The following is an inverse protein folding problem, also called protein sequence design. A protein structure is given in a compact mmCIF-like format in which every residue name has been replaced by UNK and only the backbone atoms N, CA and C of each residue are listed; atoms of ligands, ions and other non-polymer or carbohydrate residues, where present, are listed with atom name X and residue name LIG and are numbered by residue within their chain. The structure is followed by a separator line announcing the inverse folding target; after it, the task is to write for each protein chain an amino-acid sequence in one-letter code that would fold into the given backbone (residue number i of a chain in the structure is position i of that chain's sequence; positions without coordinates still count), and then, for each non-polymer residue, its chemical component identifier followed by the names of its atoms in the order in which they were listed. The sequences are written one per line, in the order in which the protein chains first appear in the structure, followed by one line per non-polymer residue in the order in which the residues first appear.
data_IF_788691511140
#
_entry.id   IF_788691511140
#
_cell.length_a   1.000
_cell.length_b   1.000
_cell.length_c   1.000
_cell.angle_alpha   90.00
_cell.angle_beta   90.00
_cell.angle_gamma   90.00
#
_symmetry.space_group_name_H-M   'P 1'
#
loop_
_entity.id
_entity.type
_entity.pdbx_description
1 polymer ?
#
# COMPACT_ATOMS: atom_id res chain seq x y z
N UNK A 1 -33.27 15.89 4.68
CA UNK A 1 -32.22 16.35 4.56
C UNK A 1 -31.37 17.11 3.82
N UNK A 2 -31.12 17.79 4.16
CA UNK A 2 -29.57 18.69 2.58
C UNK A 2 -28.67 17.88 2.47
N UNK A 3 -28.30 17.06 1.66
CA UNK A 3 -26.85 16.83 1.60
C UNK A 3 -25.92 17.40 1.55
N UNK A 4 -25.34 17.76 2.43
CA UNK A 4 -24.27 18.77 2.16
C UNK A 4 -23.19 18.27 0.80
N UNK A 5 -23.08 19.18 0.02
CA UNK A 5 -22.40 18.98 -1.19
C UNK A 5 -21.57 19.77 -1.01
N UNK A 6 -20.17 18.71 -1.28
CA UNK A 6 -19.10 19.29 -1.24
C UNK A 6 -18.91 19.48 -2.81
N UNK A 7 -17.70 20.88 -3.25
CA UNK A 7 -17.97 20.99 -4.46
C UNK A 7 -16.40 21.79 -4.59
N UNK A 8 -15.01 21.39 -5.36
CA UNK A 8 -13.69 21.72 -5.33
C UNK A 8 -13.40 21.43 -6.85
N UNK A 9 -12.45 22.46 -7.04
CA UNK A 9 -11.63 22.21 -8.41
C UNK A 9 -10.16 21.45 -8.53
N UNK A 10 -9.74 21.05 -9.18
CA UNK A 10 -8.87 20.04 -9.27
C UNK A 10 -7.91 20.65 -10.83
N UNK A 11 -6.76 20.32 -10.80
CA UNK A 11 -6.37 20.55 -12.29
C UNK A 11 -6.41 19.06 -13.06
N UNK A 12 -6.59 19.51 -14.19
CA UNK A 12 -6.80 18.15 -15.58
C UNK A 12 -6.19 17.04 -15.37
N UNK A 13 -4.71 17.39 -15.41
CA UNK A 13 -3.96 15.87 -14.50
C UNK A 13 -4.70 15.34 -13.27
N UNK A 14 -4.52 15.98 -12.69
CA UNK A 14 -5.05 15.05 -11.23
C UNK A 14 -6.73 14.43 -11.58
N UNK A 15 -7.58 14.74 -12.23
CA UNK A 15 -8.47 14.53 -12.24
C UNK A 15 -8.60 13.32 -12.84
N UNK A 16 -7.82 13.17 -13.95
CA UNK A 16 -7.42 11.60 -14.59
C UNK A 16 -7.29 11.08 -13.87
N UNK A 17 -5.79 10.90 -12.87
CA UNK A 17 -5.38 9.99 -11.76
C UNK A 17 -6.78 9.88 -10.92
N UNK A 18 -7.58 10.90 -10.52
CA UNK A 18 -8.33 9.97 -9.69
C UNK A 18 -9.45 9.75 -10.49
N UNK A 19 -9.92 9.99 -11.57
CA UNK A 19 -11.00 9.12 -12.31
C UNK A 19 -10.26 7.53 -12.58
N UNK A 20 -9.16 7.08 -13.05
CA UNK A 20 -8.16 5.96 -13.09
C UNK A 20 -8.63 5.03 -11.76
N UNK A 21 -8.39 5.29 -10.85
CA UNK A 21 -8.07 4.75 -9.38
C UNK A 21 -9.39 4.53 -9.10
N UNK A 22 -10.06 5.32 -9.29
CA UNK A 22 -11.77 5.35 -9.28
C UNK A 22 -12.15 3.84 -9.98
N UNK A 23 -11.85 3.96 -11.15
CA UNK A 23 -12.69 2.78 -11.96
C UNK A 23 -11.58 1.37 -11.56
N UNK A 24 -10.40 1.53 -11.30
CA UNK A 24 -9.25 -0.01 -10.68
C UNK A 24 -10.02 -0.01 -9.28
N UNK A 25 -10.72 0.60 -8.75
CA UNK A 25 -11.20 0.53 -7.54
C UNK A 25 -13.01 -0.04 -7.72
N UNK A 26 -13.49 0.18 -9.17
CA UNK A 26 -15.16 -0.38 -9.42
C UNK A 26 -16.09 0.66 -8.87
N UNK A 27 -15.30 1.77 -8.38
CA UNK A 27 -15.89 2.83 -7.68
C UNK A 27 -16.80 4.04 -8.97
N UNK A 28 -17.75 4.51 -8.23
CA UNK A 28 -18.18 6.01 -9.33
C UNK A 28 -17.00 6.85 -8.07
N UNK A 29 -16.44 7.95 -9.08
CA UNK A 29 -15.52 9.28 -8.60
C UNK A 29 -15.72 10.00 -7.06
N UNK A 30 -17.08 10.25 -7.48
CA UNK A 30 -17.33 11.34 -6.04
C UNK A 30 -17.31 9.89 -4.26
N UNK A 31 -17.77 8.39 -5.01
CA UNK A 31 -17.63 7.50 -4.34
C UNK A 31 -16.38 7.18 -3.41
N UNK A 32 -15.19 7.36 -4.60
CA UNK A 32 -13.78 6.70 -4.46
C UNK A 32 -13.23 8.61 -3.39
N UNK A 33 -13.62 9.24 -3.58
CA UNK A 33 -13.06 10.70 -3.27
C UNK A 33 -13.62 10.95 -1.87
N UNK A 34 -14.95 10.66 -1.45
CA UNK A 34 -15.84 10.62 -0.21
C UNK A 34 -14.91 9.52 0.67
N UNK A 35 -14.22 8.16 0.37
CA UNK A 35 -13.89 7.19 0.81
C UNK A 35 -12.49 7.47 1.18
N UNK A 36 -11.67 7.99 0.42
CA UNK A 36 -10.63 8.61 0.53
C UNK A 36 -10.78 9.38 1.80
N UNK A 37 -11.24 10.83 1.81
CA UNK A 37 -11.42 11.68 2.90
C UNK A 37 -11.47 11.21 3.98
N UNK A 38 -12.39 10.29 3.73
CA UNK A 38 -12.67 9.43 5.45
C UNK A 38 -11.55 8.96 6.13
N UNK A 39 -10.47 7.55 4.94
CA UNK A 39 -9.87 6.96 5.53
C UNK A 39 -8.65 8.30 5.69
N UNK A 40 -8.47 9.75 5.18
CA UNK A 40 -7.85 10.29 5.17
C UNK A 40 -7.64 10.91 6.93
N UNK A 41 -8.86 11.25 7.12
CA UNK A 41 -9.68 11.66 8.75
C UNK A 41 -9.48 10.75 9.70
N UNK A 42 -9.80 9.54 9.50
CA UNK A 42 -9.45 8.20 10.23
C UNK A 42 -8.15 7.75 10.50
N UNK A 43 -7.42 8.61 9.78
CA UNK A 43 -5.60 8.05 9.91
C UNK A 43 -5.37 6.70 8.71
N UNK A 44 -6.47 6.32 8.26
CA UNK A 44 -6.23 5.04 7.69
C UNK A 44 -5.65 5.07 6.35
N UNK A 45 -5.59 6.24 5.79
CA UNK A 45 -4.79 6.60 4.69
C UNK A 45 -3.29 6.27 5.37
N UNK A 46 -2.30 5.10 3.81
CA UNK A 46 -1.07 5.17 4.19
C UNK A 46 -0.86 6.18 3.66
N UNK A 47 0.63 6.43 5.14
CA UNK A 47 1.28 8.06 4.94
C UNK A 47 2.54 7.01 3.89
N UNK A 48 3.55 8.13 3.50
CA UNK A 48 3.99 8.01 2.49
C UNK A 48 5.34 6.77 3.17
N UNK A 49 5.43 7.31 4.43
CA UNK A 49 6.53 6.23 5.12
C UNK A 49 5.90 4.36 4.50
N UNK A 50 4.87 4.64 4.79
CA UNK A 50 3.91 3.17 4.98
C UNK A 50 3.97 2.86 3.43
N UNK A 51 3.77 3.24 2.54
CA UNK A 51 3.74 2.91 1.07
C UNK A 51 4.94 2.76 0.89
N UNK A 52 6.46 3.84 1.18
CA UNK A 52 7.35 2.96 0.79
C UNK A 52 8.03 1.71 1.41
N UNK A 53 7.22 1.41 2.42
CA UNK A 53 7.44 -0.13 3.14
C UNK A 53 6.58 -1.14 2.81
N UNK A 54 5.34 -0.58 2.40
CA UNK A 54 4.51 -1.21 1.24
C UNK A 54 5.14 -1.90 -0.47
N UNK A 55 5.92 -0.60 -0.34
CA UNK A 55 6.53 -1.15 -1.58
C UNK A 55 7.88 -1.86 -1.35
N UNK A 56 8.34 -1.88 -0.56
CA UNK A 56 9.85 -2.89 -0.24
C UNK A 56 9.64 -4.14 0.05
N UNK A 57 8.35 -4.20 0.59
CA UNK A 57 7.98 -5.66 1.38
C UNK A 57 7.47 -6.42 0.03
N UNK A 58 6.73 -5.74 -0.87
CA UNK A 58 6.64 -5.70 -2.33
C UNK A 58 7.99 -6.60 -3.06
N UNK A 59 8.80 -5.97 -3.21
CA UNK A 59 9.89 -5.91 -3.97
C UNK A 59 10.46 -7.00 -3.49
N UNK A 60 10.74 -8.05 -1.80
CA UNK A 60 11.28 -8.85 -1.37
C UNK A 60 10.56 -10.10 -1.36
N UNK A 61 9.02 -10.33 -1.81
CA UNK A 61 8.23 -11.10 -2.16
C UNK A 61 8.55 -11.07 -3.09
N UNK A 62 8.35 -10.62 -4.40
CA UNK A 62 8.58 -10.96 -6.03
C UNK A 62 9.94 -11.53 -5.92
N UNK A 63 11.18 -11.26 -5.87
CA UNK A 63 12.02 -11.61 -5.59
C UNK A 63 12.35 -12.95 -5.05
N UNK A 64 11.55 -13.45 -3.91
CA UNK A 64 11.63 -14.60 -3.65
C UNK A 64 11.18 -15.57 -4.35
N UNK A 65 9.50 -15.08 -4.76
CA UNK A 65 8.81 -15.64 -5.69
C UNK A 65 9.83 -16.27 -7.09
N UNK A 66 10.34 -15.28 -7.31
CA UNK A 66 11.68 -15.78 -8.55
C UNK A 66 12.37 -16.76 -8.24
N UNK A 67 13.08 -16.30 -7.06
CA UNK A 67 14.20 -17.10 -6.96
C UNK A 67 13.64 -18.34 -6.34
N UNK A 68 12.49 -18.96 -6.34
CA UNK A 68 11.90 -20.25 -5.55
C UNK A 68 11.61 -20.86 -7.18
N UNK A 69 11.11 -19.75 -8.01
CA UNK A 69 10.57 -20.48 -9.20
C UNK A 69 12.17 -20.85 -10.53
N UNK A 70 12.57 -20.36 -9.89
CA UNK A 70 14.25 -20.52 -10.49
C UNK A 70 15.12 -22.49 -9.90
N UNK A 71 15.27 -23.07 -11.03
CA UNK A 71 15.64 -24.45 -10.76
C UNK A 71 17.01 -24.26 -10.60
N UNK A 72 17.75 -23.12 -10.51
CA UNK A 72 18.96 -22.93 -10.44
C UNK A 72 19.64 -22.68 -8.85
N UNK A 73 18.67 -22.29 -7.92
CA UNK A 73 19.05 -21.80 -6.99
C UNK A 73 19.51 -22.71 -5.93
N UNK A 74 20.17 -22.94 -4.98
CA UNK A 74 20.55 -23.68 -3.96
C UNK A 74 19.53 -23.79 -2.72
N UNK A 75 18.72 -24.79 -2.54
CA UNK A 75 17.77 -24.79 -1.27
C UNK A 75 18.29 -24.42 -0.31
N UNK A 76 19.72 -24.14 0.14
CA UNK A 76 20.13 -23.16 1.26
C UNK A 76 20.11 -21.89 1.31
N UNK A 77 20.30 -21.29 0.17
CA UNK A 77 20.34 -20.32 -0.33
C UNK A 77 19.27 -19.71 -0.15
N UNK A 78 17.81 -20.21 -0.96
CA UNK A 78 16.48 -19.82 -0.66
C UNK A 78 16.18 -19.77 0.99
N UNK A 79 16.85 -20.79 1.56
CA UNK A 79 16.32 -20.85 2.51
C UNK A 79 16.62 -19.18 4.01
N UNK A 80 18.26 -19.16 3.50
CA UNK A 80 19.11 -18.05 4.11
C UNK A 80 17.61 -16.98 3.72
N UNK A 81 17.74 -16.59 2.65
CA UNK A 81 16.64 -15.60 2.01
C UNK A 81 15.72 -15.46 2.51
N UNK A 82 14.42 -16.55 2.63
CA UNK A 82 13.33 -16.24 2.94
C UNK A 82 13.65 -16.27 4.53
N UNK A 83 14.67 -16.58 5.28
CA UNK A 83 14.98 -16.35 6.91
C UNK A 83 15.29 -14.02 6.89
N UNK A 84 16.32 -13.89 5.91
CA UNK A 84 16.54 -12.43 6.07
C UNK A 84 14.94 -11.49 5.52
N UNK A 85 14.08 -11.70 4.77
CA UNK A 85 12.66 -11.48 4.24
C UNK A 85 11.90 -11.22 5.81
N UNK A 86 11.60 -12.51 6.25
CA UNK A 86 11.05 -12.91 7.34
C UNK A 86 11.56 -11.66 8.38
N UNK A 87 12.39 -11.53 8.74
CA UNK A 87 13.46 -10.73 9.89
C UNK A 87 13.26 -9.50 9.39
N UNK A 88 13.21 -8.90 8.23
CA UNK A 88 12.49 -7.83 8.01
C UNK A 88 11.16 -7.15 7.92
N UNK A 89 10.31 -8.06 7.57
CA UNK A 89 9.02 -7.82 7.70
C UNK A 89 8.66 -8.03 9.52
N UNK A 90 9.24 -8.70 10.63
CA UNK A 90 9.25 -8.56 11.64
C UNK A 90 9.81 -6.91 12.25
N UNK A 91 10.64 -6.58 11.47
CA UNK A 91 11.42 -5.51 12.07
C UNK A 91 10.47 -4.43 11.62
N UNK A 92 9.80 -4.55 10.12
CA UNK A 92 8.46 -3.32 9.64
C UNK A 92 7.34 -3.57 10.53
N UNK A 93 6.96 -4.69 11.10
CA UNK A 93 5.87 -5.03 12.12
C UNK A 93 6.01 -4.26 13.36
N UNK A 94 7.41 -4.32 14.09
CA UNK A 94 7.24 -4.37 15.81
C UNK A 94 7.75 -2.60 15.16
N UNK A 95 8.38 -2.20 14.26
CA UNK A 95 8.43 -0.47 14.22
C UNK A 95 6.83 0.02 14.38
N UNK A 96 5.60 -0.35 13.55
CA UNK A 96 4.43 -0.63 13.62
C UNK A 96 3.45 -0.19 14.58
N UNK A 97 3.89 -1.30 15.17
CA UNK A 97 2.99 -1.74 16.67
C UNK A 97 3.86 -0.52 17.59
N UNK A 98 4.94 0.21 17.41
CA UNK A 98 5.61 0.84 18.63
C UNK A 98 4.90 2.33 17.94
N UNK A 99 4.48 2.45 16.86
CA UNK A 99 3.73 3.97 16.38
C UNK A 99 2.27 3.91 16.69
N UNK A 100 1.58 2.82 16.89
CA UNK A 100 0.40 2.77 17.05
C UNK A 100 0.36 2.97 18.59
N UNK A 101 1.27 2.19 19.32
CA UNK A 101 1.16 2.41 20.62
C UNK A 101 0.52 4.20 20.96
N UNK A 102 -0.12 4.03 21.97
CA UNK A 102 -0.73 5.44 22.58
C UNK A 102 0.07 6.18 23.41
#
# INVERSE_FOLDING_TARGET
MAENVIKFRVAGGDKLLFAKAAADADMTLSSYLRRAGRMAVTGRMMTRPMLTEAAHMRRLANRLATMAESKEVDPETLAAFAKSVAGEIHAIASRRLNQVAP
#
